data_IF_953068779987
#
_entry.id   IF_953068779987
#
_cell.length_a   1.000
_cell.length_b   1.000
_cell.length_c   1.000
_cell.angle_alpha   90.00
_cell.angle_beta   90.00
_cell.angle_gamma   90.00
#
_symmetry.space_group_name_H-M   'P 1'
#
loop_
_entity.id
_entity.type
_entity.pdbx_description
1 polymer ?
#
# COMPACT_ATOMS: atom_id res chain seq x y z
N UNK A 1 0.06 -37.35 6.76
CA UNK A 1 -0.05 -36.00 6.77
C UNK A 1 -1.23 -35.50 5.94
N UNK A 2 -1.93 -34.50 6.72
CA UNK A 2 -2.84 -34.55 5.62
C UNK A 2 -2.44 -32.29 5.53
N UNK A 3 -2.60 -32.71 4.01
CA UNK A 3 -2.04 -31.33 3.32
C UNK A 3 -3.37 -30.84 3.32
N UNK A 4 -3.02 -29.48 3.64
CA UNK A 4 -4.74 -28.55 3.48
C UNK A 4 -4.19 -27.54 2.45
N UNK A 5 -4.72 -27.60 1.24
CA UNK A 5 -4.71 -26.40 0.22
C UNK A 5 -5.41 -25.44 0.30
N UNK A 6 -4.34 -24.19 0.91
CA UNK A 6 -4.71 -22.66 1.18
C UNK A 6 -4.74 -22.00 0.22
N UNK A 7 -5.67 -20.97 0.58
CA UNK A 7 -6.57 -20.16 -0.61
C UNK A 7 -5.33 -19.62 -1.63
N UNK A 8 -5.91 -18.48 -2.35
CA UNK A 8 -4.58 -18.09 -2.95
C UNK A 8 -5.21 -16.66 -3.02
N UNK A 9 -5.43 -15.95 -2.15
CA UNK A 9 -6.24 -14.72 -1.45
C UNK A 9 -5.78 -14.70 -0.25
N UNK A 10 -5.75 -13.17 0.14
CA UNK A 10 -6.43 -12.73 1.47
C UNK A 10 -7.42 -13.24 2.22
N UNK A 11 -7.52 -13.09 3.44
CA UNK A 11 -8.38 -13.16 3.88
C UNK A 11 -9.44 -11.99 4.35
N UNK A 12 -8.34 -10.60 4.46
CA UNK A 12 -8.67 -8.84 4.79
C UNK A 12 -7.74 -8.77 3.80
N UNK A 13 -7.78 -8.44 2.50
CA UNK A 13 -6.75 -7.69 2.45
C UNK A 13 -6.68 -6.12 2.42
N UNK A 14 -8.04 -5.66 2.50
CA UNK A 14 -7.95 -4.17 3.36
C UNK A 14 -6.75 -3.56 4.82
N UNK A 15 -6.65 -4.77 5.53
CA UNK A 15 -5.59 -5.10 6.61
C UNK A 15 -4.46 -4.83 6.16
N UNK A 16 -4.06 -5.86 5.47
CA UNK A 16 -2.81 -5.62 4.81
C UNK A 16 -2.23 -4.71 4.13
N UNK A 17 -2.97 -4.17 3.33
CA UNK A 17 -2.83 -2.70 2.51
C UNK A 17 -2.93 -1.25 3.06
N UNK A 18 -3.53 -1.53 4.38
CA UNK A 18 -3.39 -0.66 5.85
C UNK A 18 -1.70 -0.13 6.44
N UNK A 19 -1.63 -1.47 6.56
CA UNK A 19 -0.31 -1.89 7.25
C UNK A 19 0.92 -1.25 6.06
N UNK A 20 0.83 -2.01 4.63
CA UNK A 20 1.58 -1.03 3.81
C UNK A 20 1.94 0.07 3.85
N UNK A 21 0.44 0.60 3.91
CA UNK A 21 0.58 2.37 3.39
C UNK A 21 1.27 2.44 4.81
N UNK A 22 0.93 2.43 5.87
CA UNK A 22 1.72 2.59 7.56
C UNK A 22 3.96 2.42 7.19
N UNK A 23 3.70 1.15 6.68
CA UNK A 23 5.65 0.86 6.39
C UNK A 23 5.56 1.72 5.43
N UNK A 24 5.17 1.92 4.02
CA UNK A 24 5.14 2.88 2.95
C UNK A 24 5.90 4.02 3.37
N UNK A 25 4.56 4.83 4.22
CA UNK A 25 5.23 6.10 5.16
C UNK A 25 6.37 6.55 5.70
N UNK A 26 6.18 5.36 6.39
CA UNK A 26 7.91 5.67 7.41
C UNK A 26 8.91 5.59 6.38
N UNK A 27 9.41 4.65 5.65
CA UNK A 27 10.43 4.36 4.82
C UNK A 27 10.22 5.46 4.01
N UNK A 28 9.66 6.49 3.33
CA UNK A 28 9.28 7.47 2.71
C UNK A 28 10.23 8.60 3.32
N UNK A 29 9.68 8.69 4.47
CA UNK A 29 10.31 9.46 5.82
C UNK A 29 11.70 9.38 5.65
N UNK A 30 11.96 8.54 6.26
CA UNK A 30 13.17 7.88 6.67
C UNK A 30 14.66 8.19 5.11
N UNK A 31 13.89 7.81 3.87
CA UNK A 31 14.42 7.91 2.78
C UNK A 31 14.77 9.08 2.50
N UNK A 32 14.13 10.64 2.98
CA UNK A 32 14.10 11.49 2.66
C UNK A 32 15.25 12.71 3.97
N UNK A 33 15.49 11.39 4.74
CA UNK A 33 16.14 12.19 5.94
C UNK A 33 17.67 12.00 5.82
N UNK A 34 17.96 10.77 4.54
CA UNK A 34 19.47 9.98 4.46
C UNK A 34 20.06 10.92 3.10
N UNK A 35 21.27 10.59 2.89
CA UNK A 35 21.43 10.97 1.73
C UNK A 35 21.31 10.67 0.25
N UNK A 36 20.63 11.39 -0.47
CA UNK A 36 19.67 10.83 -1.52
C UNK A 36 21.12 10.15 -2.62
N UNK A 37 20.59 9.39 -3.07
CA UNK A 37 21.65 8.27 -3.44
C UNK A 37 22.50 7.40 -3.44
N UNK A 38 22.63 7.10 -1.89
CA UNK A 38 23.14 6.47 -1.04
C UNK A 38 22.88 5.65 -0.95
N UNK A 39 23.52 4.31 -0.01
CA UNK A 39 23.09 2.92 0.43
C UNK A 39 22.17 3.12 0.83
N UNK A 40 21.75 3.80 1.63
CA UNK A 40 20.73 3.43 2.99
C UNK A 40 19.44 3.96 2.17
N UNK A 41 19.58 5.11 0.87
CA UNK A 41 18.13 4.95 0.36
C UNK A 41 17.68 4.35 -0.74
N UNK A 42 19.09 3.96 -1.48
CA UNK A 42 18.56 2.98 -2.54
C UNK A 42 18.01 1.69 -2.04
N UNK A 43 18.72 1.01 -0.35
CA UNK A 43 17.72 -0.10 0.04
C UNK A 43 16.08 0.56 0.69
N UNK A 44 16.06 1.62 0.80
CA UNK A 44 14.63 1.85 1.24
C UNK A 44 13.85 2.01 -0.21
N UNK A 45 14.35 2.47 -0.93
CA UNK A 45 13.83 2.81 -2.24
C UNK A 45 12.90 1.44 -2.56
N UNK A 46 13.69 0.35 -2.38
CA UNK A 46 13.74 -1.43 -2.78
C UNK A 46 12.41 -1.53 -1.76
N UNK A 47 12.75 -1.57 -1.10
CA UNK A 47 11.20 -1.10 -0.16
C UNK A 47 9.89 -0.86 -0.71
N UNK A 48 9.62 0.59 -1.07
CA UNK A 48 8.49 1.18 -1.50
C UNK A 48 8.21 0.40 -2.82
N UNK A 49 9.25 0.15 -3.72
CA UNK A 49 9.13 -0.37 -4.96
C UNK A 49 7.88 -1.84 -4.19
N UNK A 50 8.64 -2.43 -3.99
CA UNK A 50 8.09 -3.82 -3.02
C UNK A 50 6.31 -3.68 -2.61
N UNK A 51 6.40 -2.84 -1.57
CA UNK A 51 5.03 -2.75 -1.52
C UNK A 51 4.28 -1.97 -2.61
N UNK A 52 4.50 -1.19 -3.91
CA UNK A 52 3.92 -0.95 -4.53
C UNK A 52 3.55 -1.84 -5.87
N UNK A 53 4.73 -2.79 -5.71
CA UNK A 53 4.22 -4.25 -6.47
C UNK A 53 3.24 -5.55 -6.12
N UNK A 54 3.21 -5.26 -4.65
CA UNK A 54 2.54 -6.12 -3.48
C UNK A 54 1.07 -5.46 -3.74
N UNK A 55 0.83 -4.24 -3.35
CA UNK A 55 -0.12 -3.38 -3.45
C UNK A 55 -1.32 -3.59 -4.83
N UNK A 56 -0.50 -3.74 -5.82
CA UNK A 56 -0.77 -3.42 -7.50
C UNK A 56 -1.59 -5.29 -7.53
N UNK A 57 -0.88 -5.92 -7.12
CA UNK A 57 -1.11 -7.65 -6.98
C UNK A 57 -2.60 -7.10 -6.11
N UNK A 58 -2.75 -7.33 -4.81
CA UNK A 58 -3.62 -7.63 -4.46
C UNK A 58 -4.69 -6.78 -4.42
N UNK A 59 -4.74 -5.16 -4.98
CA UNK A 59 -6.00 -4.47 -5.50
C UNK A 59 -6.07 -4.50 -6.60
N UNK A 60 -5.05 -4.92 -7.71
CA UNK A 60 -5.68 -4.98 -9.27
C UNK A 60 -5.47 -3.45 -9.69
N UNK A 61 -5.20 -2.18 -8.79
CA UNK A 61 -4.77 -1.01 -9.11
C UNK A 61 -3.59 -1.16 -9.07
N UNK A 62 -2.98 -0.60 -10.26
CA UNK A 62 -1.45 0.23 -10.36
C UNK A 62 -1.30 1.58 -9.76
N UNK A 63 -0.12 1.52 -9.34
CA UNK A 63 0.07 2.97 -8.42
C UNK A 63 -1.36 3.25 -7.29
N UNK A 64 -1.49 2.51 -6.26
CA UNK A 64 -2.66 2.51 -5.71
C UNK A 64 -2.32 3.42 -4.66
N UNK A 65 -1.07 3.69 -4.21
CA UNK A 65 -0.60 4.48 -2.69
C UNK A 65 -0.02 5.92 -4.07
N UNK A 66 -0.28 6.10 -4.94
CA UNK A 66 0.27 7.18 -5.69
C UNK A 66 -0.92 7.40 -6.10
N UNK A 67 -2.08 7.09 -6.71
CA UNK A 67 -3.06 7.97 -7.17
C UNK A 67 -3.79 9.29 -6.31
N UNK A 68 -2.82 10.34 -6.95
CA UNK A 68 -3.19 11.72 -6.15
C UNK A 68 -3.67 12.59 -7.65
N UNK A 69 -4.75 13.27 -7.18
CA UNK A 69 -5.38 14.14 -8.39
C UNK A 69 -4.55 15.36 -7.68
N UNK A 70 -4.73 16.06 -8.67
CA UNK A 70 -4.24 17.89 -8.79
C UNK A 70 -5.63 18.31 -7.85
N UNK A 71 -6.06 18.04 -6.30
CA UNK A 71 -6.98 18.63 -5.56
C UNK A 71 -8.08 17.69 -5.43
N UNK A 72 -8.72 17.88 -4.51
CA UNK A 72 -10.06 16.56 -4.13
C UNK A 72 -11.12 17.19 -4.84
N UNK A 73 -11.81 16.48 -5.05
CA UNK A 73 -12.96 16.93 -5.70
C UNK A 73 -14.02 15.84 -4.81
N UNK A 74 -15.54 16.44 -4.72
CA UNK A 74 -16.17 15.56 -4.22
C UNK A 74 -16.22 13.43 -4.16
N UNK A 75 -15.67 13.29 -5.39
CA UNK A 75 -15.52 11.82 -5.93
C UNK A 75 -14.27 11.59 -5.41
N UNK A 76 -13.29 12.41 -5.16
CA UNK A 76 -12.03 12.09 -5.05
C UNK A 76 -12.13 11.54 -3.29
N UNK A 77 -13.07 12.68 -2.91
CA UNK A 77 -13.18 12.21 -1.10
C UNK A 77 -13.87 11.29 -0.64
N UNK A 78 -15.12 10.68 -1.47
CA UNK A 78 -15.82 9.37 -1.18
C UNK A 78 -15.08 8.35 -1.58
N UNK A 79 -14.01 8.70 -2.69
CA UNK A 79 -12.71 7.46 -2.55
C UNK A 79 -11.86 7.57 -1.82
N UNK A 80 -11.43 8.28 -1.12
CA UNK A 80 -10.27 8.36 0.08
C UNK A 80 -11.04 7.72 1.02
N UNK A 81 -12.35 8.24 1.24
CA UNK A 81 -13.20 7.62 2.36
C UNK A 81 -13.42 6.04 2.24
N UNK A 82 -13.56 5.70 1.00
CA UNK A 82 -13.42 4.06 0.87
C UNK A 82 -12.44 3.59 1.21
N UNK A 83 -11.38 3.35 0.33
CA UNK A 83 -9.77 3.56 1.16
C UNK A 83 -9.91 3.35 2.58
N UNK A 84 -9.71 4.36 2.95
CA UNK A 84 -9.73 4.63 4.62
C UNK A 84 -10.41 3.65 5.10
N UNK A 85 -11.62 3.03 4.49
CA UNK A 85 -12.69 2.04 5.44
C UNK A 85 -11.61 0.92 5.08
N UNK A 86 -11.93 0.45 3.89
CA UNK A 86 -11.00 -0.82 3.51
C UNK A 86 -9.66 -0.94 3.95
N UNK A 87 -8.46 -0.20 3.96
CA UNK A 87 -7.23 -0.09 4.87
C UNK A 87 -7.76 -0.55 6.26
N UNK A 88 -8.89 -0.44 6.90
CA UNK A 88 -9.39 -0.20 8.45
C UNK A 88 -10.01 -2.56 8.35
N UNK A 89 -10.21 -2.85 7.71
CA UNK A 89 -11.02 -3.81 7.10
C UNK A 89 -11.90 -3.65 7.22
N UNK A 90 -12.81 -2.48 7.24
CA UNK A 90 -14.46 -2.53 7.37
C UNK A 90 -15.06 -2.35 5.77
N UNK A 91 -14.16 -2.22 5.05
CA UNK A 91 -15.09 -2.14 3.62
C UNK A 91 -14.82 -3.60 2.84
N UNK A 92 -15.56 -3.54 1.49
CA UNK A 92 -15.83 -5.23 1.12
C UNK A 92 -15.42 -4.52 -0.30
N UNK A 93 -14.79 -5.35 -0.68
CA UNK A 93 -13.68 -5.30 -2.15
C UNK A 93 -14.96 -5.77 -3.01
#
# INVERSE_FOLDING_TARGET
>A
MVYQKKPDRLENPGLVIGAMRRCRDVVIRAASSVKSHGVIYHALQMIVVAIDGAAHVITGQPYYFSEGGTGPSESERARTERQAAFERGEGEL
#
